data_IF_024495930655
#
_entry.id   IF_024495930655
#
_cell.length_a   1.000
_cell.length_b   1.000
_cell.length_c   1.000
_cell.angle_alpha   90.00
_cell.angle_beta   90.00
_cell.angle_gamma   90.00
#
_symmetry.space_group_name_H-M   'P 1'
#
loop_
_entity.id
_entity.type
_entity.pdbx_description
1 polymer ?
#
# COMPACT_ATOMS: atom_id res chain seq x y z
N UNK A 1 1.81 -6.10 -22.42
CA UNK A 1 0.37 -5.66 -21.39
C UNK A 1 0.49 -4.23 -21.37
N UNK A 2 -0.66 -3.37 -21.60
CA UNK A 2 -1.14 -1.83 -21.78
C UNK A 2 -1.11 -1.25 -20.37
N UNK A 3 0.32 -0.23 -20.04
CA UNK A 3 -0.49 0.71 -19.38
C UNK A 3 -1.67 1.36 -19.55
N UNK A 4 -2.40 2.05 -18.81
CA UNK A 4 -3.72 2.73 -18.23
C UNK A 4 -3.37 3.49 -17.29
N UNK A 5 -3.68 4.89 -17.79
CA UNK A 5 -3.90 6.13 -16.49
C UNK A 5 -5.33 5.90 -15.95
N UNK A 6 -5.74 6.15 -15.03
CA UNK A 6 -7.08 6.16 -14.55
C UNK A 6 -7.92 6.75 -14.48
N UNK A 7 -9.15 7.13 -14.89
CA UNK A 7 -9.67 8.22 -14.86
C UNK A 7 -10.47 8.41 -13.50
N UNK A 8 -10.87 9.76 -13.23
CA UNK A 8 -11.56 10.42 -11.86
C UNK A 8 -13.02 9.31 -11.21
N UNK A 9 -13.27 8.92 -11.86
CA UNK A 9 -14.21 7.22 -11.56
C UNK A 9 -13.69 6.58 -10.49
N UNK A 10 -12.67 5.64 -11.72
CA UNK A 10 -11.80 4.75 -11.66
C UNK A 10 -10.71 5.18 -9.92
N UNK A 11 -10.45 6.41 -10.33
CA UNK A 11 -9.71 6.92 -9.01
C UNK A 11 -10.35 7.14 -7.74
N UNK A 12 -11.66 7.58 -7.62
CA UNK A 12 -12.65 7.89 -6.70
C UNK A 12 -12.27 6.69 -5.76
N UNK A 13 -12.54 5.75 -7.16
CA UNK A 13 -13.30 4.29 -6.52
C UNK A 13 -12.47 4.29 -5.25
N UNK A 14 -11.04 3.99 -5.79
CA UNK A 14 -9.89 3.36 -5.13
C UNK A 14 -9.90 4.08 -3.83
N UNK A 15 -9.64 5.44 -3.60
CA UNK A 15 -9.54 6.25 -2.82
C UNK A 15 -10.64 5.97 -1.59
N UNK A 16 -11.62 5.70 -1.99
CA UNK A 16 -12.72 5.65 -0.99
C UNK A 16 -12.94 4.32 -0.51
N UNK A 17 -12.15 3.52 -0.67
CA UNK A 17 -12.36 2.23 -0.55
C UNK A 17 -11.06 1.94 0.59
N UNK A 18 -9.73 3.13 -0.03
CA UNK A 18 -8.84 2.72 0.96
C UNK A 18 -9.05 3.70 2.44
N UNK A 19 -9.70 5.18 1.70
CA UNK A 19 -10.31 5.94 3.09
C UNK A 19 -11.10 4.97 4.19
N UNK A 20 -11.88 4.31 3.55
CA UNK A 20 -12.97 3.43 4.42
C UNK A 20 -12.34 2.34 5.13
N UNK A 21 -11.25 1.72 4.61
CA UNK A 21 -10.34 0.52 5.20
C UNK A 21 -9.30 0.96 6.33
N UNK A 22 -8.68 1.82 5.90
CA UNK A 22 -7.49 2.35 6.44
C UNK A 22 -7.12 4.19 6.93
N UNK A 23 -8.30 4.70 6.86
CA UNK A 23 -8.43 6.04 7.42
C UNK A 23 -7.36 6.80 6.52
N UNK A 24 -7.08 6.71 5.20
CA UNK A 24 -6.65 7.64 4.67
C UNK A 24 -7.33 8.83 4.35
N UNK A 25 -6.68 10.16 3.87
CA UNK A 25 -7.47 11.45 3.76
C UNK A 25 -7.20 11.25 3.05
N UNK A 26 -8.46 11.82 2.23
CA UNK A 26 -9.25 12.35 0.84
C UNK A 26 -8.41 13.20 -0.46
N UNK A 27 -7.25 13.64 0.39
CA UNK A 27 -6.61 14.80 -0.10
C UNK A 27 -5.59 14.64 -0.51
N UNK A 28 -4.59 13.10 0.49
CA UNK A 28 -3.52 12.64 0.56
C UNK A 28 -2.73 12.38 -0.76
N UNK A 29 -3.62 12.41 -1.94
CA UNK A 29 -3.32 12.03 -3.53
C UNK A 29 -3.31 13.26 -4.65
N UNK A 30 -3.72 14.79 -3.38
CA UNK A 30 -3.78 15.91 -4.38
C UNK A 30 -2.59 15.70 -5.73
N UNK A 31 -2.60 15.94 -6.83
CA UNK A 31 -2.15 16.42 -7.78
C UNK A 31 -1.02 14.77 -8.31
N UNK A 32 -1.67 13.82 -7.67
CA UNK A 32 -1.25 12.81 -8.11
C UNK A 32 -1.82 11.83 -9.51
N UNK A 33 -1.26 11.01 -10.48
CA UNK A 33 -2.13 10.95 -11.47
C UNK A 33 -1.74 9.08 -11.28
N UNK A 34 -3.01 8.26 -11.29
CA UNK A 34 -2.99 7.25 -11.17
C UNK A 34 -2.76 6.44 -12.28
N UNK A 35 -1.98 5.14 -12.19
CA UNK A 35 -1.45 4.62 -13.50
C UNK A 35 -1.65 3.02 -13.33
N UNK A 36 -2.54 2.31 -13.84
CA UNK A 36 -2.77 0.80 -13.71
C UNK A 36 -1.82 0.03 -14.89
N UNK A 37 -1.03 -1.04 -13.82
CA UNK A 37 -0.26 -2.10 -15.06
C UNK A 37 -0.39 -3.44 -14.22
N UNK A 38 -1.32 -4.21 -15.25
CA UNK A 38 -1.73 -5.46 -15.10
C UNK A 38 -2.40 -4.97 -13.52
N UNK A 39 -1.99 -5.92 -12.53
CA UNK A 39 -2.89 -6.42 -11.52
C UNK A 39 -2.81 -4.67 -10.20
N UNK A 40 -1.47 -3.82 -10.59
CA UNK A 40 -1.01 -2.98 -9.92
C UNK A 40 -1.71 -2.11 -10.36
N UNK A 41 -1.64 -0.37 -8.95
CA UNK A 41 -1.90 0.67 -9.18
C UNK A 41 -0.43 1.48 -8.78
N UNK A 42 -0.05 2.26 -9.13
CA UNK A 42 0.40 3.37 -9.04
C UNK A 42 0.56 4.76 -9.03
N UNK A 43 0.66 5.33 -8.38
CA UNK A 43 0.71 6.99 -8.18
C UNK A 43 2.01 7.62 -8.15
N UNK A 44 2.18 8.34 -9.43
CA UNK A 44 3.20 8.88 -10.24
C UNK A 44 2.20 10.68 -10.31
N UNK A 45 3.76 11.46 -10.53
CA UNK A 45 3.72 12.88 -11.26
C UNK A 45 3.51 12.79 -12.46
N UNK A 46 3.08 14.34 -13.31
CA UNK A 46 2.38 13.68 -14.72
C UNK A 46 4.01 14.14 -15.35
N UNK A 47 4.83 14.71 -14.66
CA UNK A 47 6.55 15.25 -15.16
C UNK A 47 6.79 13.58 -15.55
N UNK A 48 7.14 12.78 -14.73
CA UNK A 48 7.38 11.05 -14.84
C UNK A 48 6.59 10.40 -15.76
N UNK A 49 5.57 10.91 -15.89
CA UNK A 49 5.02 9.79 -17.03
C UNK A 49 5.29 10.85 -18.66
N UNK A 50 5.71 11.83 -18.66
CA UNK A 50 6.13 12.19 -19.90
C UNK A 50 7.87 11.47 -19.80
N UNK A 51 8.51 10.98 -19.48
CA UNK A 51 9.55 10.76 -19.42
C UNK A 51 9.79 8.90 -20.22
N UNK A 52 8.77 8.27 -19.08
CA UNK A 52 8.67 6.85 -18.89
C UNK A 52 7.96 6.22 -20.34
N UNK A 53 7.03 7.13 -21.13
CA UNK A 53 7.02 6.20 -22.53
C UNK A 53 7.64 6.07 -23.77
N UNK A 54 9.06 6.65 -23.07
CA UNK A 54 10.16 5.79 -24.39
C UNK A 54 10.74 5.36 -24.20
N UNK A 55 10.78 4.75 -22.79
CA UNK A 55 11.85 3.75 -22.15
C UNK A 55 11.15 2.94 -21.16
N UNK A 56 11.69 1.60 -20.93
CA UNK A 56 11.21 0.54 -20.37
C UNK A 56 11.81 0.89 -18.74
N UNK A 57 10.95 1.23 -18.09
CA UNK A 57 11.24 1.96 -16.67
C UNK A 57 10.61 0.15 -15.80
N UNK A 58 11.14 -0.09 -14.65
CA UNK A 58 10.96 -1.14 -13.77
C UNK A 58 10.08 -0.34 -13.14
N UNK A 59 9.76 0.89 -12.65
CA UNK A 59 8.97 1.75 -11.55
C UNK A 59 8.64 3.01 -11.96
N UNK A 60 7.53 3.19 -11.82
CA UNK A 60 6.89 4.76 -12.28
C UNK A 60 6.59 5.82 -11.71
N UNK A 61 6.86 5.28 -10.23
CA UNK A 61 6.29 6.30 -9.24
C UNK A 61 6.02 5.17 -7.95
N UNK A 62 5.09 5.60 -6.98
CA UNK A 62 4.90 4.79 -5.54
C UNK A 62 4.13 3.71 -6.14
N UNK A 63 4.26 2.44 -6.08
CA UNK A 63 2.81 1.46 -6.17
C UNK A 63 2.16 1.76 -5.15
N UNK A 64 0.97 2.45 -5.22
CA UNK A 64 -0.18 2.56 -4.20
C UNK A 64 -0.40 1.24 -3.97
N UNK A 65 -1.00 0.07 -4.89
CA UNK A 65 -1.40 -1.37 -5.04
C UNK A 65 -1.00 -2.31 -5.73
N UNK A 66 -0.52 -3.14 -5.26
CA UNK A 66 -0.23 -4.86 -5.49
C UNK A 66 -1.40 -5.34 -5.59
N UNK A 67 -1.66 -6.01 -6.76
CA UNK A 67 -3.27 -6.69 -7.02
C UNK A 67 -4.53 -6.62 -5.86
N UNK A 68 -4.59 -5.50 -6.32
CA UNK A 68 -5.78 -4.80 -5.16
C UNK A 68 -5.53 -4.31 -3.60
N UNK A 69 -4.10 -5.03 -3.14
CA UNK A 69 -3.72 -5.05 -1.66
C UNK A 69 -2.75 -3.98 -1.71
N UNK A 70 -3.16 -2.85 -0.69
CA UNK A 70 -2.45 -1.65 -0.09
C UNK A 70 -0.77 -2.21 -0.35
N UNK A 71 0.37 -1.38 -0.78
CA UNK A 71 1.54 -1.59 -0.49
C UNK A 71 1.78 -1.27 0.77
N UNK A 72 3.21 -1.30 1.40
CA UNK A 72 4.09 -1.09 2.32
C UNK A 72 4.27 0.23 2.05
N UNK A 73 5.32 0.78 1.02
CA UNK A 73 5.54 2.07 0.95
C UNK A 73 4.32 2.98 0.59
N UNK A 74 3.41 2.62 0.33
CA UNK A 74 2.16 2.97 0.14
C UNK A 74 1.90 3.72 2.05
N UNK A 75 1.83 2.35 2.78
CA UNK A 75 1.48 2.63 4.17
C UNK A 75 1.99 3.86 4.77
N UNK A 76 3.82 3.95 4.56
CA UNK A 76 4.33 4.65 5.31
C UNK A 76 4.69 5.81 4.56
N UNK A 77 3.89 6.23 3.12
CA UNK A 77 4.06 7.49 2.71
C UNK A 77 2.08 8.06 3.33
N UNK A 78 1.16 7.26 3.13
CA UNK A 78 0.26 8.16 3.07
C UNK A 78 -0.84 7.41 4.45
N UNK A 79 -0.53 6.57 5.16
CA UNK A 79 -1.54 6.15 6.14
C UNK A 79 -0.93 6.40 7.58
N UNK A 80 -0.11 7.57 7.47
CA UNK A 80 0.17 8.29 9.04
C UNK A 80 -1.15 8.05 9.83
N UNK A 81 -2.19 7.89 9.61
CA UNK A 81 -3.36 7.76 10.44
C UNK A 81 -3.68 6.66 10.29
N UNK A 82 -3.61 6.04 9.70
CA UNK A 82 -3.99 4.10 10.15
C UNK A 82 -3.72 4.17 11.17
N UNK A 83 -4.51 2.98 12.02
CA UNK A 83 -4.66 2.46 13.41
C UNK A 83 -3.63 1.30 13.25
N UNK A 84 -2.10 1.32 13.75
CA UNK A 84 -1.01 0.55 13.97
C UNK A 84 -1.11 -0.27 15.01
N UNK A 85 -1.04 -1.73 14.94
CA UNK A 85 -0.57 -2.58 16.21
C UNK A 85 0.98 -2.32 16.11
N UNK A 86 1.47 -2.09 17.67
CA UNK A 86 2.83 -2.10 17.80
C UNK A 86 3.19 -3.37 18.23
N UNK A 87 4.24 -4.25 17.68
CA UNK A 87 4.95 -5.69 17.85
C UNK A 87 6.10 -5.64 18.69
N UNK A 88 6.13 -6.65 19.56
CA UNK A 88 7.69 -6.76 20.17
C UNK A 88 8.31 -6.55 19.38
N UNK A 89 9.58 -6.50 20.04
CA UNK A 89 10.89 -7.05 19.17
C UNK A 89 10.78 -8.54 18.25
N UNK A 90 10.24 -9.36 18.92
CA UNK A 90 10.72 -11.05 19.24
C UNK A 90 9.47 -11.51 17.30
N UNK A 91 8.47 -10.61 17.98
CA UNK A 91 6.83 -10.68 17.36
C UNK A 91 7.02 -9.91 15.88
N UNK A 92 7.94 -9.04 15.84
CA UNK A 92 8.10 -8.05 14.65
C UNK A 92 9.32 -8.76 13.97
N UNK A 93 10.00 -9.29 14.39
CA UNK A 93 10.88 -10.32 13.68
C UNK A 93 10.07 -11.59 13.08
N UNK A 94 9.44 -11.96 13.92
CA UNK A 94 8.72 -13.14 12.96
C UNK A 94 7.82 -13.03 12.30
N UNK A 95 6.96 -11.59 12.16
CA UNK A 95 5.91 -11.45 11.40
C UNK A 95 7.02 -10.93 10.53
N UNK A 96 7.75 -9.92 10.22
CA UNK A 96 8.75 -10.08 9.11
C UNK A 96 9.40 -11.26 8.25
N UNK A 97 9.51 -12.21 8.90
CA UNK A 97 9.73 -13.91 8.14
C UNK A 97 8.45 -14.15 8.00
N UNK A 98 7.50 -13.96 7.98
CA UNK A 98 6.01 -14.58 7.20
C UNK A 98 5.47 -15.64 8.32
N UNK A 99 6.09 -15.41 9.59
CA UNK A 99 5.30 -16.48 10.85
C UNK A 99 4.18 -15.65 11.66
N UNK A 100 3.60 -16.69 11.87
CA UNK A 100 2.08 -16.03 12.83
C UNK A 100 2.27 -15.44 14.17
N UNK A 101 1.90 -14.27 14.45
CA UNK A 101 2.20 -13.90 15.93
C UNK A 101 0.88 -13.23 16.43
N UNK A 102 1.16 -13.49 17.66
CA UNK A 102 -0.59 -13.51 18.74
C UNK A 102 -0.60 -12.21 18.83
N UNK A 103 -1.27 -11.30 17.46
CA UNK A 103 -1.50 -9.49 17.79
C UNK A 103 -3.09 -9.74 16.67
N UNK A 104 -3.26 -8.31 16.92
CA UNK A 104 -4.91 -8.01 16.05
C UNK A 104 -4.52 -6.93 15.31
N UNK A 105 -5.04 -6.76 14.19
CA UNK A 105 -5.13 -5.38 13.44
C UNK A 105 -4.75 -5.73 11.80
N UNK A 106 -4.87 -4.89 11.06
CA UNK A 106 -4.37 -4.57 9.76
C UNK A 106 -3.03 -4.32 9.23
N UNK A 107 -2.69 -3.54 10.11
CA UNK A 107 -0.59 -2.61 10.14
C UNK A 107 -0.42 -2.96 11.23
N UNK A 108 0.68 -3.64 11.15
CA UNK A 108 1.79 -4.17 12.40
C UNK A 108 2.54 -2.98 11.84
N UNK A 109 3.28 -2.33 13.24
CA UNK A 109 4.47 -1.30 13.41
C UNK A 109 5.09 -1.97 14.54
N UNK A 110 6.51 -1.67 14.40
CA UNK A 110 7.67 -1.41 15.71
C UNK A 110 8.34 0.03 15.38
N UNK A 111 8.32 0.48 16.93
CA UNK A 111 8.93 1.44 17.14
C UNK A 111 7.93 2.57 16.46
N UNK A 112 6.59 2.59 16.39
CA UNK A 112 5.75 3.32 15.71
C UNK A 112 6.03 3.32 14.26
N UNK A 113 6.95 2.70 13.54
CA UNK A 113 7.29 2.63 12.04
C UNK A 113 6.26 1.04 11.67
N UNK A 114 5.06 1.53 10.42
CA UNK A 114 4.65 0.48 9.89
C UNK A 114 5.41 -0.23 9.19
N UNK A 115 5.37 -1.87 9.81
CA UNK A 115 6.29 -3.25 8.98
C UNK A 115 5.44 -3.10 7.70
N UNK A 116 3.88 -3.77 8.42
CA UNK A 116 3.40 -4.48 6.71
C UNK A 116 1.99 -4.76 6.87
N UNK A 117 1.12 -4.68 6.03
CA UNK A 117 0.12 -5.60 6.06
C UNK A 117 -0.36 -6.56 6.96
N UNK A 118 -1.05 -6.71 7.97
CA UNK A 118 -1.69 -8.33 8.62
C UNK A 118 -2.72 -8.58 7.74
N UNK A 119 -2.72 -10.48 7.61
CA UNK A 119 -3.65 -11.27 7.33
C UNK A 119 -3.94 -12.06 8.64
N UNK A 120 -5.29 -11.32 8.98
CA UNK A 120 -5.74 -12.82 10.03
C UNK A 120 -5.70 -14.21 9.78
N UNK A 121 -5.02 -15.29 10.71
CA UNK A 121 -4.84 -16.39 10.67
C UNK A 121 -5.48 -17.20 11.92
N UNK A 122 -5.73 -18.46 11.72
CA UNK A 122 -6.20 -18.93 12.80
C UNK A 122 -4.94 -19.25 13.92
N UNK A 123 -5.35 -18.65 15.19
CA UNK A 123 -4.03 -18.04 16.22
C UNK A 123 -3.23 -17.16 16.18
N UNK A 124 -3.62 -16.28 15.15
CA UNK A 124 -3.10 -14.80 15.09
C UNK A 124 -3.19 -14.14 13.70
N UNK A 125 -1.73 -13.32 13.42
CA UNK A 125 -2.14 -12.65 12.18
C UNK A 125 -0.55 -13.09 12.02
N UNK A 126 -0.26 -12.92 10.27
CA UNK A 126 1.19 -13.24 9.64
C UNK A 126 0.85 -11.98 8.55
N UNK A 127 1.99 -11.36 8.19
CA UNK A 127 2.15 -10.38 7.25
C UNK A 127 1.64 -11.28 6.04
N UNK A 128 1.23 -10.16 5.38
CA UNK A 128 0.20 -10.51 3.96
C UNK A 128 1.56 -10.84 3.07
N UNK A 129 2.17 -11.81 2.29
CA UNK A 129 2.56 -12.10 1.51
C UNK A 129 1.86 -12.46 -0.25
N UNK A 130 2.30 -12.27 -0.82
CA UNK A 130 1.73 -12.58 -2.34
C UNK A 130 3.21 -13.09 -2.86
#
# INVERSE_FOLDING_TARGET
MNTKILNSRERKKIMDGLALEYSLPHDAFHNLVFVKYGGDVWVATREVLSISLDISVDSVGLQLLRDGVPTVSALQTFFQGAEKTELTSVDAKKFVAGEIVSASGKVMAYHGHPLDLAKQEPGGVVRLRR
#
